data_IF_969058824798
#
_entry.id   IF_969058824798
#
_cell.length_a   1.000
_cell.length_b   1.000
_cell.length_c   1.000
_cell.angle_alpha   90.00
_cell.angle_beta   90.00
_cell.angle_gamma   90.00
#
_symmetry.space_group_name_H-M   'P 1'
#
loop_
_entity.id
_entity.type
_entity.pdbx_description
1 polymer ?
#
# COMPACT_ATOMS: atom_id res chain seq x y z
N UNK A 1 42.43 -13.25 72.19
CA UNK A 1 41.57 -14.01 72.42
C UNK A 1 41.06 -15.00 71.92
N UNK A 2 40.59 -15.73 71.28
CA UNK A 2 40.30 -17.17 71.01
C UNK A 2 39.67 -16.51 69.27
N UNK A 3 40.18 -17.60 68.55
CA UNK A 3 40.01 -19.41 68.62
C UNK A 3 40.43 -19.88 67.14
N UNK A 4 41.15 -20.75 66.68
CA UNK A 4 40.76 -20.51 65.12
C UNK A 4 40.21 -21.83 64.91
N UNK A 5 38.75 -22.06 64.39
CA UNK A 5 37.74 -22.94 63.85
C UNK A 5 38.41 -23.18 62.47
N UNK A 6 38.73 -24.48 62.39
CA UNK A 6 38.66 -25.53 61.12
C UNK A 6 37.44 -25.88 60.96
N UNK A 7 36.65 -25.87 59.93
CA UNK A 7 35.79 -26.35 59.63
C UNK A 7 36.30 -26.74 58.07
N UNK A 8 36.75 -28.32 58.09
CA UNK A 8 36.36 -29.27 56.82
C UNK A 8 35.41 -29.14 56.55
N UNK A 9 35.61 -28.80 54.91
CA UNK A 9 34.04 -29.38 54.18
C UNK A 9 34.08 -30.89 53.78
N UNK A 10 33.28 -31.44 53.76
CA UNK A 10 33.05 -33.28 53.61
C UNK A 10 33.07 -32.85 51.84
N UNK A 11 34.43 -33.78 51.57
CA UNK A 11 34.63 -34.51 50.40
C UNK A 11 32.92 -35.07 49.46
N UNK A 12 32.55 -34.39 49.03
CA UNK A 12 31.28 -35.60 47.86
C UNK A 12 30.48 -34.38 47.42
N UNK A 13 30.92 -33.70 46.05
CA UNK A 13 29.55 -33.54 45.38
C UNK A 13 29.90 -32.90 43.96
N UNK A 14 30.94 -33.98 43.33
CA UNK A 14 31.54 -34.02 42.34
C UNK A 14 30.42 -34.44 41.35
N UNK A 15 29.87 -33.46 41.07
CA UNK A 15 28.91 -33.74 39.64
C UNK A 15 29.01 -35.01 39.16
N UNK A 16 27.84 -35.80 39.56
CA UNK A 16 27.47 -36.91 38.58
C UNK A 16 26.94 -36.17 37.43
N UNK A 17 27.39 -35.68 36.23
CA UNK A 17 26.39 -35.35 35.07
C UNK A 17 25.85 -36.84 35.01
N UNK A 18 24.54 -37.27 35.21
CA UNK A 18 24.04 -38.33 34.78
C UNK A 18 23.22 -37.75 34.25
N UNK A 19 24.13 -38.47 32.78
CA UNK A 19 23.71 -38.33 31.10
C UNK A 19 22.73 -39.79 31.49
N UNK A 20 21.49 -38.61 32.08
CA UNK A 20 19.62 -39.29 31.60
C UNK A 20 19.76 -39.87 30.07
N UNK A 21 20.40 -40.97 29.98
CA UNK A 21 19.84 -41.72 28.73
C UNK A 21 18.28 -42.10 29.04
N UNK A 22 17.46 -40.65 28.21
CA UNK A 22 16.13 -41.02 28.11
C UNK A 22 15.79 -42.22 28.20
N UNK A 23 15.06 -43.49 28.40
CA UNK A 23 14.26 -44.47 28.38
C UNK A 23 13.64 -44.33 27.06
N UNK A 24 14.14 -44.51 26.00
CA UNK A 24 12.84 -44.70 24.87
C UNK A 24 11.50 -44.77 24.94
N UNK A 25 11.40 -45.83 26.21
CA UNK A 25 9.73 -46.17 26.33
C UNK A 25 9.04 -45.01 26.63
N UNK A 26 9.20 -43.97 27.14
CA UNK A 26 8.55 -42.62 27.89
C UNK A 26 8.34 -41.86 27.46
N UNK A 27 9.27 -41.34 26.10
CA UNK A 27 9.29 -40.85 25.38
C UNK A 27 8.22 -40.90 24.36
N UNK A 28 8.04 -42.05 24.00
CA UNK A 28 6.82 -42.52 22.86
C UNK A 28 5.33 -42.58 23.23
N UNK A 29 5.32 -42.85 24.78
CA UNK A 29 4.45 -42.78 25.09
C UNK A 29 3.11 -41.61 25.17
N UNK A 30 3.90 -40.47 25.23
CA UNK A 30 3.97 -38.75 25.16
C UNK A 30 2.55 -39.11 23.73
N UNK A 31 3.02 -39.81 22.64
CA UNK A 31 1.88 -39.32 21.40
C UNK A 31 1.52 -41.33 21.42
N UNK A 32 2.09 -42.06 21.87
CA UNK A 32 1.38 -43.18 21.99
C UNK A 32 0.69 -43.83 23.62
N UNK A 33 -0.33 -42.75 23.80
CA UNK A 33 -1.10 -42.51 24.77
C UNK A 33 -1.54 -43.37 25.59
N UNK A 34 -2.12 -44.81 25.01
CA UNK A 34 -2.37 -46.08 24.97
C UNK A 34 -1.75 -46.70 25.65
N UNK A 35 -0.28 -46.38 25.61
CA UNK A 35 0.78 -47.32 26.15
C UNK A 35 1.45 -46.50 27.60
N UNK A 36 0.44 -45.53 27.95
CA UNK A 36 0.90 -45.03 29.57
C UNK A 36 -0.06 -45.26 30.43
N UNK A 37 0.36 -45.90 31.67
CA UNK A 37 0.05 -46.16 32.65
C UNK A 37 -0.91 -45.35 33.72
N UNK A 38 -0.59 -44.14 33.36
CA UNK A 38 -1.56 -42.79 34.20
C UNK A 38 -2.95 -42.59 33.71
N UNK A 39 -3.49 -42.60 32.35
CA UNK A 39 -4.21 -42.43 31.65
C UNK A 39 -5.37 -43.66 32.38
N UNK A 40 -5.13 -44.69 32.59
CA UNK A 40 -6.23 -45.48 33.36
C UNK A 40 -7.57 -44.88 34.29
N UNK A 41 -8.97 -44.86 33.40
CA UNK A 41 -9.74 -44.48 33.83
C UNK A 41 -10.48 -42.90 33.47
N UNK A 42 -10.03 -42.50 32.41
CA UNK A 42 -10.30 -40.65 31.92
C UNK A 42 -10.84 -40.99 31.14
N UNK A 43 -12.48 -40.74 30.65
CA UNK A 43 -13.02 -40.84 29.52
C UNK A 43 -12.30 -40.19 28.58
N UNK A 44 -12.11 -40.58 27.33
CA UNK A 44 -11.64 -39.39 25.97
C UNK A 44 -12.77 -39.95 24.86
N UNK A 45 -12.47 -38.38 23.84
CA UNK A 45 -13.75 -38.45 23.27
C UNK A 45 -13.51 -39.35 21.79
N UNK A 46 -12.27 -40.09 21.45
CA UNK A 46 -11.82 -41.16 20.77
C UNK A 46 -11.46 -42.12 21.55
N UNK A 47 -12.28 -43.64 21.31
CA UNK A 47 -11.80 -44.62 21.86
C UNK A 47 -10.71 -45.36 21.95
N UNK A 48 -10.06 -45.57 22.96
CA UNK A 48 -8.98 -46.31 23.40
C UNK A 48 -8.82 -47.48 22.67
N UNK A 49 -8.25 -47.41 21.46
CA UNK A 49 -7.87 -48.59 20.35
C UNK A 49 -6.97 -49.56 20.68
N UNK A 50 -6.63 -50.29 21.17
CA UNK A 50 -5.36 -51.65 21.92
C UNK A 50 -4.70 -52.24 20.96
N UNK A 51 -4.45 -51.58 19.59
CA UNK A 51 -3.61 -52.26 18.43
C UNK A 51 -2.47 -51.46 18.33
N UNK A 52 -1.40 -52.38 18.33
CA UNK A 52 0.26 -52.15 17.94
C UNK A 52 0.29 -51.62 16.57
N UNK A 53 0.95 -50.24 16.49
CA UNK A 53 1.08 -49.98 14.78
C UNK A 53 2.70 -50.80 14.00
N UNK A 54 1.85 -51.02 13.26
CA UNK A 54 3.10 -51.78 12.48
C UNK A 54 3.03 -50.70 10.89
N UNK A 55 4.47 -50.89 10.42
CA UNK A 55 4.82 -50.03 9.10
C UNK A 55 5.53 -50.87 8.06
N UNK A 56 5.28 -51.13 7.12
CA UNK A 56 5.96 -52.22 6.23
C UNK A 56 4.86 -53.30 6.22
N UNK A 57 3.58 -53.50 5.95
CA UNK A 57 2.49 -54.18 6.25
C UNK A 57 1.22 -54.61 7.16
N UNK A 58 1.28 -53.43 8.16
CA UNK A 58 -0.11 -53.64 8.92
C UNK A 58 0.09 -52.24 9.79
N UNK A 59 -1.37 -52.01 10.64
CA UNK A 59 -2.13 -50.83 10.62
C UNK A 59 -0.82 -49.82 11.01
N UNK A 60 -1.27 -48.00 10.63
CA UNK A 60 -0.18 -46.96 11.36
C UNK A 60 -1.76 -46.27 11.19
N UNK A 61 -2.23 -46.02 12.74
CA UNK A 61 -3.04 -44.83 13.16
C UNK A 61 -2.55 -43.51 13.61
N UNK A 62 -0.78 -43.59 13.68
CA UNK A 62 -0.40 -42.48 14.33
C UNK A 62 -0.05 -41.09 13.11
N UNK A 63 -0.68 -40.97 12.19
CA UNK A 63 -0.96 -40.05 11.36
C UNK A 63 -2.46 -40.22 11.29
N UNK A 64 -3.59 -40.51 11.72
CA UNK A 64 -4.63 -40.05 11.57
C UNK A 64 -5.06 -38.89 12.20
N UNK A 65 -6.30 -38.35 12.26
CA UNK A 65 -6.40 -37.28 12.80
C UNK A 65 -7.03 -37.64 13.99
N UNK A 66 -7.51 -38.78 14.58
CA UNK A 66 -7.94 -39.15 15.60
C UNK A 66 -6.58 -39.04 16.56
N UNK A 67 -5.27 -39.71 15.98
CA UNK A 67 -4.28 -39.28 17.16
C UNK A 67 -4.00 -38.07 17.24
N UNK A 68 -4.35 -37.54 16.31
CA UNK A 68 -3.58 -35.40 16.82
C UNK A 68 -4.96 -35.15 17.64
N UNK A 69 -6.06 -35.51 17.50
CA UNK A 69 -7.45 -34.90 18.12
C UNK A 69 -7.04 -35.32 19.31
N UNK A 70 -6.47 -37.08 20.24
CA UNK A 70 -6.34 -37.36 21.19
C UNK A 70 -5.43 -37.03 22.01
N UNK A 71 -4.50 -35.85 21.38
CA UNK A 71 -3.62 -34.35 22.67
C UNK A 71 -4.55 -33.28 22.61
N UNK A 72 -5.03 -32.90 21.36
CA UNK A 72 -5.89 -31.68 21.31
C UNK A 72 -7.44 -31.61 21.64
N UNK A 73 -7.82 -32.61 22.16
CA UNK A 73 -9.46 -32.43 22.57
C UNK A 73 -9.07 -32.32 24.26
N UNK A 74 -8.66 -32.00 24.85
CA UNK A 74 -8.30 -31.80 26.67
C UNK A 74 -7.45 -32.51 27.14
N UNK A 75 -6.97 -33.89 26.37
CA UNK A 75 -6.12 -34.61 27.28
C UNK A 75 -4.53 -34.10 28.11
N UNK A 76 -4.33 -32.95 26.59
CA UNK A 76 -2.66 -32.57 26.83
C UNK A 76 -3.15 -30.94 26.93
N UNK A 77 -3.97 -30.43 26.38
CA UNK A 77 -4.49 -29.00 26.06
C UNK A 77 -6.09 -29.24 25.08
N UNK A 78 -6.95 -28.64 25.61
CA UNK A 78 -8.13 -28.29 24.73
C UNK A 78 -7.56 -27.25 23.57
N UNK A 79 -8.10 -27.62 22.05
CA UNK A 79 -7.56 -26.41 21.48
C UNK A 79 -8.31 -27.34 19.40
N UNK A 80 -9.25 -27.38 20.22
CA UNK A 80 -9.99 -28.04 18.73
C UNK A 80 -10.27 -26.88 18.31
N UNK A 81 -10.30 -26.04 19.50
CA UNK A 81 -11.66 -24.76 18.64
C UNK A 81 -10.41 -23.85 17.33
N UNK A 82 -8.93 -24.43 17.25
CA UNK A 82 -8.14 -23.84 16.44
C UNK A 82 -8.38 -24.26 15.36
N UNK A 83 -8.33 -25.71 15.05
CA UNK A 83 -8.14 -26.13 13.72
C UNK A 83 -9.58 -25.74 13.35
N UNK A 84 -10.48 -25.39 13.36
CA UNK A 84 -11.67 -24.92 12.54
C UNK A 84 -11.35 -24.16 11.30
N UNK A 85 -10.30 -23.27 11.13
CA UNK A 85 -9.98 -23.00 9.80
C UNK A 85 -10.57 -23.65 8.67
N UNK A 86 -11.35 -22.92 8.01
CA UNK A 86 -12.07 -23.23 6.17
C UNK A 86 -11.19 -23.42 5.25
N UNK A 87 -9.89 -22.43 5.59
CA UNK A 87 -8.63 -22.39 4.33
C UNK A 87 -7.95 -23.33 4.60
N UNK A 88 -7.27 -24.29 5.52
CA UNK A 88 -6.67 -25.38 5.53
C UNK A 88 -7.30 -26.23 6.71
N UNK A 89 -7.67 -27.34 6.77
CA UNK A 89 -8.35 -28.45 7.50
C UNK A 89 -7.87 -30.01 7.21
N UNK A 90 -8.18 -31.02 8.13
CA UNK A 90 -7.97 -32.43 7.71
C UNK A 90 -9.12 -32.59 6.76
N UNK A 91 -8.07 -33.88 5.61
CA UNK A 91 -8.88 -34.49 4.97
C UNK A 91 -9.40 -33.26 3.60
N UNK A 92 -8.60 -32.38 3.33
CA UNK A 92 -8.90 -31.31 2.60
C UNK A 92 -8.21 -31.76 1.17
N UNK A 93 -8.99 -31.63 -0.46
CA UNK A 93 -8.35 -31.81 -1.35
C UNK A 93 -7.08 -30.93 -1.30
N UNK A 94 -6.02 -30.79 -2.00
CA UNK A 94 -5.66 -29.61 -2.37
C UNK A 94 -6.35 -29.18 -3.96
N UNK A 95 -6.62 -27.87 -4.23
CA UNK A 95 -7.01 -27.92 -4.94
C UNK A 95 -5.98 -27.43 -6.38
N UNK A 96 -6.59 -26.52 -6.75
CA UNK A 96 -5.55 -26.14 -8.51
C UNK A 96 -4.32 -25.97 -7.83
N UNK A 97 -3.46 -27.09 -6.71
CA UNK A 97 -1.75 -26.36 -6.40
C UNK A 97 -1.18 -27.79 -6.86
N UNK A 98 0.02 -27.51 -7.19
CA UNK A 98 1.18 -28.52 -7.11
C UNK A 98 1.95 -28.82 -5.71
N UNK A 99 1.44 -30.13 -4.67
CA UNK A 99 2.16 -30.30 -3.51
C UNK A 99 3.47 -30.98 -4.26
N UNK A 100 4.76 -30.03 -3.44
CA UNK A 100 6.28 -30.97 -3.59
C UNK A 100 6.81 -30.98 -2.09
N UNK A 101 7.05 -32.34 -1.57
CA UNK A 101 7.90 -33.15 -1.07
C UNK A 101 6.82 -32.80 -0.19
N UNK A 102 5.75 -32.98 0.28
CA UNK A 102 4.56 -33.06 1.11
C UNK A 102 3.54 -34.48 1.58
N UNK A 103 3.62 -34.70 2.19
CA UNK A 103 2.63 -36.25 2.15
C UNK A 103 1.33 -35.92 1.83
N UNK A 104 0.67 -36.78 1.32
CA UNK A 104 -0.83 -36.49 1.75
C UNK A 104 -1.10 -37.86 1.67
N UNK A 105 -2.55 -38.29 2.37
CA UNK A 105 -3.34 -39.42 2.66
C UNK A 105 -3.74 -40.12 1.62
N UNK A 106 -3.81 -41.31 1.38
CA UNK A 106 -4.29 -42.33 0.37
C UNK A 106 -5.49 -42.02 -0.09
N UNK A 107 -6.34 -40.70 -0.58
CA UNK A 107 -7.21 -40.30 -0.87
C UNK A 107 -6.82 -38.76 -1.72
N UNK A 108 -5.38 -38.46 -1.44
CA UNK A 108 -4.73 -37.42 -1.93
C UNK A 108 -5.51 -36.36 -1.73
N UNK A 109 -5.51 -35.98 -0.22
CA UNK A 109 -5.66 -35.11 0.41
C UNK A 109 -4.95 -34.81 1.79
N UNK A 110 -4.59 -33.38 1.82
CA UNK A 110 -3.64 -32.99 3.03
C UNK A 110 -4.19 -33.16 4.27
N UNK A 111 -3.80 -33.64 5.40
CA UNK A 111 -4.54 -34.00 6.65
C UNK A 111 -3.32 -33.59 7.75
N UNK A 112 -3.31 -33.65 9.06
CA UNK A 112 -2.46 -33.12 9.74
C UNK A 112 -1.05 -33.54 9.54
N UNK A 113 -0.38 -34.90 9.30
CA UNK A 113 0.79 -35.43 8.83
C UNK A 113 1.55 -34.56 7.57
N UNK A 114 0.71 -33.59 6.72
CA UNK A 114 1.19 -33.18 5.36
C UNK A 114 2.23 -32.27 6.37
N UNK A 115 1.88 -31.41 7.18
CA UNK A 115 2.57 -30.12 7.80
C UNK A 115 3.38 -31.01 8.59
N UNK A 116 2.99 -31.52 9.51
CA UNK A 116 3.48 -32.06 10.80
C UNK A 116 4.31 -33.67 10.51
N UNK A 117 5.57 -33.68 11.12
CA UNK A 117 6.06 -35.32 11.41
C UNK A 117 6.33 -35.75 12.73
N UNK A 118 5.74 -36.67 13.02
CA UNK A 118 6.19 -36.79 14.54
C UNK A 118 7.05 -37.94 15.09
N UNK A 119 7.89 -38.17 13.83
CA UNK A 119 9.03 -39.59 13.16
C UNK A 119 10.40 -38.38 13.07
N UNK A 120 10.30 -37.25 12.59
CA UNK A 120 11.01 -36.59 11.79
C UNK A 120 11.90 -35.45 12.92
N UNK A 121 12.87 -36.20 13.64
CA UNK A 121 14.00 -35.61 14.10
C UNK A 121 14.92 -35.08 13.01
N UNK A 122 15.56 -34.07 13.37
CA UNK A 122 16.79 -34.22 14.57
C UNK A 122 16.27 -32.89 15.48
N UNK A 123 17.02 -32.72 16.74
CA UNK A 123 16.46 -31.79 17.96
C UNK A 123 16.51 -30.90 17.94
N UNK A 124 17.23 -29.74 16.75
CA UNK A 124 17.71 -28.42 17.04
C UNK A 124 16.73 -28.26 15.77
N UNK A 125 15.50 -27.42 15.62
CA UNK A 125 14.88 -26.25 14.72
C UNK A 125 14.45 -25.66 15.88
N UNK A 126 15.60 -24.19 16.75
CA UNK A 126 15.41 -23.44 17.41
C UNK A 126 14.12 -22.75 17.11
N UNK A 127 13.91 -22.56 15.76
CA UNK A 127 13.02 -21.75 15.20
C UNK A 127 11.72 -22.32 14.54
N UNK A 128 11.44 -23.92 15.02
CA UNK A 128 10.22 -23.81 14.47
C UNK A 128 9.10 -23.65 15.65
N UNK A 129 8.16 -22.72 16.09
CA UNK A 129 7.32 -22.63 16.34
C UNK A 129 5.86 -23.63 16.70
N UNK A 130 6.30 -24.66 15.89
CA UNK A 130 4.86 -25.41 16.41
C UNK A 130 5.75 -26.89 16.48
N UNK A 131 5.87 -27.39 17.36
CA UNK A 131 6.23 -28.86 17.44
C UNK A 131 6.25 -29.62 16.37
N UNK A 132 6.86 -30.40 15.54
CA UNK A 132 6.70 -31.88 15.18
C UNK A 132 6.57 -30.85 13.60
N UNK A 133 7.07 -29.94 13.11
CA UNK A 133 6.80 -29.38 11.58
C UNK A 133 8.00 -30.34 10.46
N UNK A 134 7.40 -30.36 9.20
CA UNK A 134 8.37 -30.90 8.34
C UNK A 134 9.18 -30.66 7.95
N UNK A 135 8.69 -28.64 8.11
CA UNK A 135 9.53 -28.12 7.49
C UNK A 135 9.72 -26.92 8.14
N UNK A 136 10.53 -25.62 7.85
CA UNK A 136 11.15 -24.51 8.36
C UNK A 136 9.65 -24.12 7.70
N UNK A 137 8.74 -23.00 9.42
CA UNK A 137 7.17 -22.52 8.80
C UNK A 137 8.08 -20.79 8.25
N UNK A 138 9.64 -20.36 9.06
CA UNK A 138 9.75 -18.99 8.84
C UNK A 138 9.92 -19.33 7.00
N UNK A 139 9.81 -17.62 6.47
CA UNK A 139 9.93 -17.48 5.40
C UNK A 139 8.86 -17.67 4.36
N UNK A 140 7.28 -18.38 4.60
CA UNK A 140 6.68 -19.04 4.21
C UNK A 140 7.33 -20.25 3.71
N UNK A 141 8.25 -20.98 3.83
CA UNK A 141 8.67 -22.14 3.17
C UNK A 141 7.48 -23.10 3.36
N UNK A 142 6.76 -23.48 4.27
CA UNK A 142 5.75 -24.15 4.04
C UNK A 142 4.75 -23.99 2.88
N UNK A 143 4.11 -22.94 2.86
CA UNK A 143 3.06 -22.19 2.51
C UNK A 143 3.55 -22.16 0.74
N UNK A 144 4.59 -22.27 0.52
CA UNK A 144 5.43 -22.43 -0.85
C UNK A 144 5.53 -23.91 -1.72
N UNK A 145 5.57 -24.77 -0.72
CA UNK A 145 5.59 -26.01 -1.15
C UNK A 145 4.32 -26.31 -1.99
N UNK A 146 3.41 -25.59 -1.66
CA UNK A 146 1.84 -25.47 -2.13
C UNK A 146 1.87 -24.59 -3.31
N UNK A 147 1.75 -23.39 -2.56
CA UNK A 147 1.48 -22.02 -3.51
C UNK A 147 2.94 -21.55 -3.67
N UNK A 148 3.38 -21.85 -4.61
CA UNK A 148 4.32 -20.84 -5.05
C UNK A 148 4.19 -19.75 -6.22
N UNK A 149 3.24 -20.47 -6.86
CA UNK A 149 2.70 -19.16 -7.93
C UNK A 149 1.67 -18.36 -6.85
N UNK A 150 1.86 -18.08 -6.04
CA UNK A 150 1.27 -16.67 -5.09
C UNK A 150 2.40 -15.94 -4.41
N UNK A 151 3.54 -16.26 -4.85
CA UNK A 151 5.10 -15.30 -4.54
C UNK A 151 5.53 -14.38 -5.48
N UNK A 152 4.69 -14.21 -6.54
CA UNK A 152 4.73 -13.66 -7.74
C UNK A 152 4.83 -12.05 -6.68
N UNK A 153 6.30 -11.63 -6.87
CA UNK A 153 6.44 -9.96 -6.48
C UNK A 153 5.71 -8.88 -7.29
N UNK A 154 5.32 -8.02 -6.66
CA UNK A 154 4.55 -6.83 -7.29
C UNK A 154 2.79 -7.24 -7.56
N UNK A 155 2.56 -8.69 -7.77
CA UNK A 155 1.15 -9.02 -8.24
C UNK A 155 0.33 -9.27 -7.34
N UNK A 156 1.19 -9.59 -5.77
CA UNK A 156 0.23 -10.03 -4.52
C UNK A 156 1.19 -9.22 -3.58
N UNK A 157 0.98 -9.53 -2.46
CA UNK A 157 1.96 -8.83 -1.46
C UNK A 157 2.99 -9.46 -1.60
N UNK A 158 3.67 -8.48 -1.05
CA UNK A 158 5.21 -8.44 -1.20
C UNK A 158 5.56 -9.60 0.49
N UNK A 159 5.69 -11.01 0.21
CA UNK A 159 5.98 -11.87 1.63
C UNK A 159 7.87 -11.24 1.68
N UNK A 160 8.39 -11.35 3.03
CA UNK A 160 9.42 -11.05 3.44
C UNK A 160 9.64 -9.33 3.02
N UNK A 161 8.91 -8.48 3.29
CA UNK A 161 8.78 -7.04 3.45
C UNK A 161 8.85 -6.84 4.60
N UNK A 162 9.89 -6.35 4.83
CA UNK A 162 9.80 -5.89 6.36
C UNK A 162 8.88 -4.52 6.98
N UNK A 163 8.13 -4.48 8.10
CA UNK A 163 7.02 -3.60 8.49
C UNK A 163 7.73 -2.25 8.64
N UNK A 164 7.62 -1.15 8.68
CA UNK A 164 8.18 0.24 9.27
C UNK A 164 7.16 0.45 10.52
N UNK A 165 7.59 1.38 11.67
CA UNK A 165 7.19 1.59 12.90
C UNK A 165 6.04 1.89 12.85
N UNK A 166 5.96 2.25 12.00
CA UNK A 166 4.24 2.77 11.98
C UNK A 166 2.97 1.65 12.33
N UNK A 167 3.42 0.49 12.23
CA UNK A 167 2.62 -0.70 12.20
C UNK A 167 1.99 -0.97 13.30
N UNK A 168 0.44 -0.59 13.48
CA UNK A 168 -0.30 -1.38 14.70
C UNK A 168 -1.18 -2.57 14.56
N UNK A 169 -0.87 -3.49 13.68
CA UNK A 169 -1.33 -4.82 13.63
C UNK A 169 -1.55 -5.36 15.57
N UNK A 170 -1.89 -6.22 15.84
CA UNK A 170 -2.59 -6.74 17.23
C UNK A 170 -1.31 -7.41 17.57
N UNK A 171 -0.79 -6.95 18.64
CA UNK A 171 0.78 -8.02 19.56
C UNK A 171 1.26 -9.14 19.09
N UNK A 172 -0.13 -9.83 18.88
CA UNK A 172 -0.09 -11.40 18.61
C UNK A 172 0.21 -11.54 17.44
N UNK A 173 -0.20 -10.40 16.65
CA UNK A 173 -0.02 -10.93 15.04
C UNK A 173 1.09 -11.88 14.79
N UNK A 174 1.38 -13.12 13.91
CA UNK A 174 2.79 -13.40 13.59
C UNK A 174 3.35 -12.94 12.54
N UNK A 175 4.63 -12.60 12.97
CA UNK A 175 5.32 -12.27 12.12
C UNK A 175 7.15 -12.88 11.78
N UNK A 176 7.43 -12.64 10.25
CA UNK A 176 8.94 -12.92 10.19
C UNK A 176 10.06 -12.52 10.76
N UNK A 177 10.98 -13.62 10.68
CA UNK A 177 12.41 -12.62 10.87
C UNK A 177 12.45 -10.82 10.84
N UNK A 178 13.14 -10.86 11.24
CA UNK A 178 13.43 -9.12 11.14
C UNK A 178 11.80 -8.51 11.62
N UNK A 179 10.24 -8.91 11.77
CA UNK A 179 9.13 -8.31 11.67
C UNK A 179 8.81 -8.10 10.04
N UNK A 180 9.25 -9.06 9.61
CA UNK A 180 8.71 -9.58 7.79
C UNK A 180 7.47 -9.76 7.74
N UNK A 181 6.50 -9.30 6.93
CA UNK A 181 5.33 -9.75 6.84
C UNK A 181 5.34 -11.07 6.24
N UNK A 182 4.81 -12.52 6.06
CA UNK A 182 4.85 -13.69 5.78
C UNK A 182 3.18 -14.07 5.69
N UNK A 183 2.97 -15.08 5.13
CA UNK A 183 1.40 -15.74 4.49
C UNK A 183 1.00 -16.02 5.96
N UNK A 184 1.19 -16.40 7.07
CA UNK A 184 1.17 -16.86 8.33
C UNK A 184 0.46 -15.36 8.86
N UNK A 185 1.10 -14.31 8.44
CA UNK A 185 0.71 -13.05 9.25
C UNK A 185 -0.89 -12.62 9.10
N UNK A 186 -1.27 -13.12 7.74
CA UNK A 186 -2.46 -12.60 7.39
C UNK A 186 -3.40 -13.89 7.22
N UNK A 187 -2.86 -14.98 7.15
CA UNK A 187 -3.53 -15.98 6.90
C UNK A 187 -3.30 -17.25 8.05
N UNK A 188 -3.37 -17.43 9.79
CA UNK A 188 -3.50 -18.25 10.70
C UNK A 188 -3.92 -19.09 9.92
N UNK A 189 -3.21 -20.78 9.94
CA UNK A 189 -3.69 -22.15 9.54
C UNK A 189 -4.07 -22.47 11.02
N UNK A 190 -3.92 -22.13 12.53
CA UNK A 190 -4.45 -22.75 13.86
C UNK A 190 -4.80 -21.86 14.23
N UNK A 191 -5.94 -21.05 14.37
CA UNK A 191 -6.38 -20.08 15.07
C UNK A 191 -7.63 -19.59 14.80
N UNK A 192 -8.09 -19.60 16.36
CA UNK A 192 -9.72 -19.37 16.72
C UNK A 192 -9.43 -18.08 16.25
N UNK A 193 -8.46 -17.29 16.55
CA UNK A 193 -8.18 -15.88 16.30
C UNK A 193 -8.51 -15.38 14.77
N UNK A 194 -9.70 -14.74 14.11
CA UNK A 194 -10.08 -14.10 12.93
C UNK A 194 -8.70 -13.41 12.81
N UNK A 195 -7.56 -13.00 12.04
CA UNK A 195 -6.99 -11.64 12.34
C UNK A 195 -7.68 -10.61 12.50
N UNK A 196 -7.57 -9.92 13.24
CA UNK A 196 -8.58 -8.68 13.73
C UNK A 196 -8.01 -7.68 12.63
N UNK A 197 -9.34 -7.50 11.20
CA UNK A 197 -9.40 -7.02 10.49
C UNK A 197 -9.24 -7.23 9.06
N UNK A 198 -8.97 -8.87 8.99
CA UNK A 198 -9.09 -9.84 7.68
C UNK A 198 -10.38 -9.86 7.40
N UNK A 199 -11.41 -9.77 8.17
CA UNK A 199 -13.04 -10.15 7.88
C UNK A 199 -13.89 -9.39 7.67
N UNK A 200 -14.31 -9.49 6.79
CA UNK A 200 -15.31 -8.55 5.97
C UNK A 200 -15.22 -7.19 4.88
N UNK A 201 -15.58 -6.90 3.96
CA UNK A 201 -15.57 -5.24 3.50
C UNK A 201 -14.66 -4.39 3.72
N UNK A 202 -13.84 -4.38 5.32
CA UNK A 202 -13.35 -3.62 5.76
C UNK A 202 -11.45 -3.58 5.73
N UNK A 203 -11.26 -3.73 4.38
CA UNK A 203 -9.98 -3.88 4.15
C UNK A 203 -9.34 -2.54 4.45
N UNK A 204 -9.94 -1.73 4.59
CA UNK A 204 -9.35 -0.20 4.91
C UNK A 204 -8.74 -0.02 6.10
N UNK A 205 -9.68 -1.03 7.22
CA UNK A 205 -9.01 -1.21 8.64
C UNK A 205 -7.80 -1.88 8.42
N UNK A 206 -7.12 -2.92 7.44
CA UNK A 206 -6.55 -3.83 7.45
C UNK A 206 -5.53 -2.91 7.04
N UNK A 207 -5.47 -2.88 5.73
CA UNK A 207 -4.44 -1.73 5.55
C UNK A 207 -4.14 -0.40 6.37
N UNK A 208 -4.88 0.04 7.28
CA UNK A 208 -4.68 1.20 8.35
C UNK A 208 -3.64 0.48 9.14
N UNK A 209 -3.94 -0.94 9.60
CA UNK A 209 -2.97 -0.75 10.28
C UNK A 209 -1.11 -1.18 10.17
N UNK A 210 -0.74 -1.08 9.15
CA UNK A 210 0.15 -1.28 8.58
C UNK A 210 0.97 0.26 8.19
N UNK A 211 -0.18 0.82 7.38
CA UNK A 211 0.13 2.26 6.51
C UNK A 211 -0.43 3.53 6.85
N UNK A 212 -0.53 3.42 8.31
CA UNK A 212 -1.38 4.34 9.02
C UNK A 212 -1.25 5.55 7.99
N UNK A 213 -0.01 6.42 7.62
CA UNK A 213 -0.17 7.98 7.13
C UNK A 213 -0.39 7.82 5.60
N UNK A 214 -1.19 7.00 5.16
CA UNK A 214 -1.57 6.91 3.64
C UNK A 214 -3.24 6.38 3.69
N UNK A 215 -3.73 7.26 4.55
CA UNK A 215 -5.56 7.34 4.65
C UNK A 215 -5.93 8.55 4.65
N UNK A 216 -6.42 9.43 3.68
CA UNK A 216 -7.95 9.73 3.64
C UNK A 216 -8.14 10.41 2.11
N UNK A 217 -8.80 9.29 1.44
CA UNK A 217 -9.58 9.60 -0.04
C UNK A 217 -10.80 9.02 0.40
N UNK A 218 -11.01 9.08 1.35
CA UNK A 218 -12.75 8.53 1.79
C UNK A 218 -13.90 10.27 1.54
N UNK A 219 -15.21 10.14 0.63
CA UNK A 219 -15.69 11.52 0.46
C UNK A 219 -14.68 11.93 -0.40
N UNK A 220 -13.69 11.71 -0.82
CA UNK A 220 -13.48 12.47 -2.19
C UNK A 220 -14.00 12.32 -3.43
N UNK A 221 -13.60 12.68 -4.73
CA UNK A 221 -14.35 11.71 -5.90
C UNK A 221 -13.51 10.54 -6.12
N UNK A 222 -12.47 10.12 -5.60
CA UNK A 222 -11.44 9.43 -5.40
C UNK A 222 -11.87 7.76 -4.70
N UNK A 223 -13.18 8.43 -3.97
CA UNK A 223 -13.70 7.10 -3.18
C UNK A 223 -14.30 6.64 -4.46
N UNK A 224 -13.84 5.38 -4.71
CA UNK A 224 -14.38 4.77 -6.33
C UNK A 224 -15.61 3.88 -5.49
N UNK A 225 -15.31 3.41 -4.03
CA UNK A 225 -16.94 2.87 -3.52
C UNK A 225 -18.01 4.01 -4.02
N UNK A 226 -17.95 4.72 -4.28
CA UNK A 226 -19.49 5.79 -4.32
C UNK A 226 -19.54 6.36 -5.68
N UNK A 227 -18.10 6.99 -6.43
CA UNK A 227 -18.63 7.29 -7.62
C UNK A 227 -18.13 6.29 -8.56
N UNK A 228 -17.67 4.92 -8.68
CA UNK A 228 -18.09 3.96 -9.63
C UNK A 228 -18.02 2.67 -9.08
N UNK A 229 -19.07 2.49 -8.47
CA UNK A 229 -19.26 1.37 -7.57
C UNK A 229 -19.58 0.09 -8.14
N UNK A 230 -19.95 -0.06 -9.30
CA UNK A 230 -20.29 -0.81 -9.96
C UNK A 230 -18.92 -1.20 -11.14
N UNK A 231 -18.28 -0.69 -11.12
CA UNK A 231 -16.63 -1.10 -12.06
C UNK A 231 -16.15 -2.09 -11.09
N UNK A 232 -15.80 -2.80 -12.16
CA UNK A 232 -14.80 -4.02 -11.90
C UNK A 232 -13.28 -3.99 -11.75
N UNK A 233 -12.82 -4.52 -10.96
CA UNK A 233 -10.94 -4.92 -10.82
C UNK A 233 -11.13 -6.10 -11.07
N UNK A 234 -10.10 -6.14 -11.88
CA UNK A 234 -8.83 -7.42 -12.01
C UNK A 234 -9.30 -8.82 -11.57
N UNK A 235 -9.54 -8.80 -10.16
CA UNK A 235 -9.78 -10.26 -9.45
C UNK A 235 -11.66 -10.26 -9.93
N UNK A 236 -12.21 -9.70 -10.99
CA UNK A 236 -13.89 -9.94 -10.41
C UNK A 236 -14.77 -9.20 -9.76
N UNK A 237 -14.39 -8.57 -8.70
CA UNK A 237 -15.20 -8.00 -7.91
C UNK A 237 -15.08 -6.61 -7.91
N UNK A 238 -16.51 -6.04 -7.98
CA UNK A 238 -16.41 -4.29 -7.69
C UNK A 238 -16.09 -3.36 -6.90
N UNK A 239 -15.69 -2.14 -7.11
CA UNK A 239 -15.24 -1.32 -5.81
C UNK A 239 -15.99 -1.10 -4.55
N UNK A 240 -17.55 -1.39 -4.64
CA UNK A 240 -18.36 -1.47 -3.66
C UNK A 240 -18.21 -2.54 -2.68
N UNK A 241 -18.05 -3.89 -3.51
CA UNK A 241 -17.24 -5.24 -3.13
C UNK A 241 -16.31 -5.19 -2.19
N UNK A 242 -15.54 -4.47 -2.42
CA UNK A 242 -13.72 -4.34 -2.24
C UNK A 242 -13.84 -3.72 -1.09
N UNK A 243 -14.08 -2.54 -1.02
CA UNK A 243 -13.81 -1.06 -0.65
C UNK A 243 -12.96 0.19 -0.73
N UNK A 244 -12.20 1.02 -0.18
CA UNK A 244 -11.50 2.23 -0.84
C UNK A 244 -10.26 1.98 -1.22
N UNK A 245 -9.76 1.17 -0.62
CA UNK A 245 -8.39 1.20 -0.96
C UNK A 245 -8.31 -0.45 -1.92
N UNK A 246 -8.80 -1.10 -1.51
CA UNK A 246 -8.94 -2.22 -2.74
C UNK A 246 -9.66 -1.87 -3.87
N UNK A 247 -10.24 -0.54 -4.05
CA UNK A 247 -10.58 0.25 -5.31
C UNK A 247 -9.78 0.16 -6.05
N UNK A 248 -8.39 0.60 -5.74
CA UNK A 248 -6.79 0.96 -6.54
C UNK A 248 -5.94 -0.43 -6.09
N UNK A 249 -5.84 -1.15 -4.94
CA UNK A 249 -4.75 -1.85 -4.28
C UNK A 249 -5.79 -3.54 -4.18
N UNK A 250 -5.58 -4.17 -4.78
CA UNK A 250 -6.23 -5.67 -4.60
C UNK A 250 -5.14 -6.57 -4.21
N UNK A 251 -5.66 -7.03 -2.56
CA UNK A 251 -4.72 -7.73 -1.95
C UNK A 251 -3.75 -9.34 -2.65
N UNK A 252 -4.55 -9.97 -3.71
CA UNK A 252 -4.38 -10.78 -4.86
C UNK A 252 -4.92 -10.51 -6.14
N UNK A 253 -3.57 -11.21 -6.64
CA UNK A 253 -4.36 -11.11 -8.48
C UNK A 253 -4.06 -9.77 -9.03
N UNK A 254 -3.65 -8.71 -8.16
CA UNK A 254 -3.52 -7.22 -9.01
C UNK A 254 -2.13 -7.04 -10.17
N UNK A 255 -2.80 -6.27 -11.15
CA UNK A 255 -1.48 -6.23 -12.29
C UNK A 255 -0.66 -5.12 -12.06
N UNK A 256 0.27 -5.76 -12.57
CA UNK A 256 1.12 -4.50 -12.73
C UNK A 256 2.26 -4.53 -11.02
N UNK A 257 2.47 -3.22 -10.67
CA UNK A 257 3.14 -2.71 -9.54
C UNK A 257 1.74 -2.50 -8.20
N UNK A 258 2.50 -2.80 -7.14
CA UNK A 258 1.55 -1.71 -6.60
C UNK A 258 -0.40 -2.74 -6.23
N UNK A 259 -0.33 -4.09 -6.74
CA UNK A 259 -0.80 -5.10 -6.75
C UNK A 259 -2.15 -3.71 -7.44
N UNK A 260 -2.31 -3.59 -8.37
CA UNK A 260 -3.37 -2.63 -9.22
C UNK A 260 -4.19 -3.39 -9.57
N UNK A 261 -5.49 -2.35 -9.03
CA UNK A 261 -6.91 -2.85 -9.01
C UNK A 261 -7.12 -3.10 -10.56
N UNK A 262 -6.87 -2.53 -11.77
CA UNK A 262 -7.48 -2.79 -13.21
C UNK A 262 -6.26 -3.12 -13.60
N UNK A 263 -6.60 -3.56 -14.98
CA UNK A 263 -5.56 -3.44 -16.22
C UNK A 263 -4.63 -2.30 -16.79
N UNK A 264 -3.42 -2.97 -16.60
CA UNK A 264 -2.04 -1.79 -17.22
C UNK A 264 -1.50 -2.06 -18.21
N UNK A 265 -1.65 -1.52 -19.34
CA UNK A 265 -0.43 -1.56 -20.84
C UNK A 265 0.75 -1.58 -20.41
N UNK A 266 0.82 -0.20 -20.02
CA UNK A 266 2.07 -0.35 -20.20
C UNK A 266 2.79 -0.39 -18.50
N UNK A 267 3.24 -0.85 -17.81
CA UNK A 267 3.70 -0.55 -16.35
C UNK A 267 5.24 -0.25 -16.18
N UNK A 268 5.82 0.40 -17.57
CA UNK A 268 7.23 1.38 -17.20
C UNK A 268 7.02 2.38 -16.69
N UNK A 269 6.37 3.22 -16.86
CA UNK A 269 6.41 4.63 -15.98
C UNK A 269 4.95 4.45 -15.03
N UNK A 270 5.36 5.11 -13.73
CA UNK A 270 4.26 5.43 -12.82
C UNK A 270 2.91 5.90 -13.06
N UNK A 271 3.30 6.67 -13.91
CA UNK A 271 2.07 7.84 -14.76
C UNK A 271 1.21 7.29 -15.49
N UNK A 272 1.76 5.68 -16.05
CA UNK A 272 0.42 4.67 -16.95
C UNK A 272 -0.58 4.68 -15.72
N UNK A 273 -0.67 4.20 -13.89
CA UNK A 273 -1.41 3.96 -13.63
C UNK A 273 -2.33 5.35 -13.41
N UNK A 274 -2.01 6.02 -13.15
CA UNK A 274 -2.99 7.66 -13.24
C UNK A 274 -3.32 7.58 -14.72
N UNK A 275 -3.27 7.32 -15.88
CA UNK A 275 -3.39 7.42 -16.89
C UNK A 275 -4.33 6.34 -17.71
N UNK A 276 -4.58 5.33 -16.92
CA UNK A 276 -5.38 4.59 -17.41
C UNK A 276 -6.85 5.12 -16.74
N UNK A 277 -6.89 5.67 -15.65
CA UNK A 277 -8.60 6.67 -15.90
C UNK A 277 -8.22 7.52 -16.20
N UNK A 278 -7.63 8.66 -16.75
CA UNK A 278 -7.39 9.98 -16.77
C UNK A 278 -6.58 10.01 -18.27
N UNK A 279 -7.46 9.23 -18.89
CA UNK A 279 -6.90 9.07 -20.57
C UNK A 279 -8.63 9.24 -21.50
N UNK A 280 -8.22 9.27 -22.56
CA UNK A 280 -9.56 9.92 -23.23
C UNK A 280 -10.87 8.97 -23.12
N UNK A 281 -10.36 7.50 -22.67
CA UNK A 281 -11.24 6.24 -22.67
C UNK A 281 -11.17 5.74 -21.43
N UNK A 282 -10.64 5.88 -20.32
CA UNK A 282 -11.18 5.87 -19.06
C UNK A 282 -11.96 6.39 -18.42
N UNK A 283 -11.86 5.62 -16.87
CA UNK A 283 -13.07 5.88 -16.00
C UNK A 283 -13.38 7.51 -16.17
N UNK A 284 -11.86 8.47 -15.82
CA UNK A 284 -12.35 9.84 -15.38
C UNK A 284 -11.85 10.66 -16.51
N UNK A 285 -12.02 10.25 -17.71
CA UNK A 285 -12.19 10.85 -19.29
C UNK A 285 -12.51 12.12 -19.48
N UNK A 286 -13.54 12.25 -18.73
CA UNK A 286 -14.12 14.34 -18.29
C UNK A 286 -12.80 14.63 -18.00
N UNK A 287 -11.89 14.83 -17.30
CA UNK A 287 -11.20 14.74 -16.56
C UNK A 287 -9.26 14.54 -17.52
N UNK A 288 -9.81 13.55 -18.29
CA UNK A 288 -8.30 13.14 -19.07
C UNK A 288 -7.10 14.41 -19.03
N UNK A 289 -6.17 13.93 -18.72
CA UNK A 289 -4.90 14.82 -18.81
C UNK A 289 -4.39 15.06 -20.08
N UNK A 290 -4.65 16.63 -20.39
CA UNK A 290 -3.68 16.73 -21.69
C UNK A 290 -2.64 17.62 -21.20
N UNK A 291 -1.46 17.46 -22.30
CA UNK A 291 -0.16 17.71 -22.22
C UNK A 291 -0.16 19.47 -22.33
N UNK A 292 -0.95 19.88 -22.23
CA UNK A 292 -0.77 21.30 -22.67
C UNK A 292 -0.12 22.73 -21.14
N UNK A 293 0.06 21.82 -20.43
CA UNK A 293 0.59 23.08 -19.04
C UNK A 293 2.13 22.37 -18.90
N UNK A 294 2.09 21.36 -18.22
CA UNK A 294 3.56 20.69 -17.55
C UNK A 294 3.91 19.23 -18.31
N UNK A 295 5.27 18.83 -18.70
CA UNK A 295 6.07 17.23 -19.11
C UNK A 295 5.46 16.95 -17.91
N UNK A 296 4.87 15.72 -17.63
CA UNK A 296 5.08 14.82 -16.61
C UNK A 296 6.03 13.60 -17.51
N UNK A 297 7.04 13.93 -18.29
CA UNK A 297 7.80 13.08 -18.62
C UNK A 297 9.19 14.14 -19.18
N UNK A 298 10.37 13.51 -19.22
CA UNK A 298 11.48 13.86 -20.13
C UNK A 298 11.91 15.43 -19.43
N UNK A 299 11.65 15.42 -18.43
CA UNK A 299 12.34 16.41 -17.52
C UNK A 299 13.27 16.27 -16.25
N UNK A 300 14.44 15.72 -16.63
CA UNK A 300 15.34 14.80 -15.45
C UNK A 300 15.88 15.98 -14.40
N UNK A 301 15.58 15.96 -12.74
CA UNK A 301 16.63 16.46 -12.33
C UNK A 301 17.57 15.93 -11.57
N UNK A 302 18.54 16.90 -11.79
CA UNK A 302 20.28 16.49 -11.05
C UNK A 302 20.25 16.54 -9.93
N UNK A 303 19.28 17.09 -9.52
CA UNK A 303 19.01 17.15 -7.07
C UNK A 303 17.78 16.23 -6.57
N UNK A 304 17.94 16.08 -5.75
CA UNK A 304 16.37 15.49 -4.93
C UNK A 304 15.89 16.80 -4.55
N UNK A 305 14.45 16.66 -4.91
CA UNK A 305 13.34 17.83 -4.26
C UNK A 305 12.71 16.56 -3.55
N UNK A 306 12.98 16.20 -1.82
CA UNK A 306 12.58 15.21 -1.12
C UNK A 306 10.86 15.47 -0.75
N UNK A 307 10.32 17.23 -0.84
CA UNK A 307 9.17 17.69 -0.69
C UNK A 307 8.36 16.82 -1.54
N UNK A 308 8.81 16.86 -2.86
CA UNK A 308 8.40 16.55 -3.95
C UNK A 308 8.52 14.96 -4.22
N UNK A 309 9.18 13.69 -3.64
CA UNK A 309 9.43 12.90 -3.40
C UNK A 309 10.13 12.45 -4.94
N UNK A 310 10.97 13.59 -5.39
CA UNK A 310 12.22 13.53 -6.45
C UNK A 310 13.08 13.12 -6.01
N UNK A 311 13.63 12.07 -6.65
CA UNK A 311 15.43 11.23 -6.15
C UNK A 311 15.95 12.21 -7.41
N UNK A 312 17.39 12.50 -7.08
CA UNK A 312 18.34 12.75 -8.23
C UNK A 312 19.04 11.87 -9.49
N UNK A 313 18.38 12.29 -10.56
CA UNK A 313 18.53 11.41 -11.87
C UNK A 313 17.21 11.07 -12.37
N UNK A 314 16.15 11.58 -11.51
CA UNK A 314 14.49 11.13 -11.74
C UNK A 314 13.73 12.53 -12.58
N UNK A 315 12.88 11.65 -13.42
CA UNK A 315 11.75 12.37 -14.34
C UNK A 315 11.10 12.95 -13.50
N UNK A 316 10.70 14.02 -13.86
CA UNK A 316 9.30 14.30 -13.18
C UNK A 316 7.78 13.87 -13.82
N UNK A 317 7.12 12.83 -12.56
CA UNK A 317 5.94 12.48 -12.72
C UNK A 317 4.16 13.03 -12.37
N UNK A 318 3.54 12.44 -12.19
CA UNK A 318 2.17 12.96 -11.55
C UNK A 318 2.48 12.84 -9.98
N UNK A 319 3.07 12.15 -9.85
CA UNK A 319 3.57 11.46 -8.52
C UNK A 319 4.53 12.27 -7.23
N UNK A 320 5.11 13.34 -8.36
CA UNK A 320 6.16 14.34 -8.06
C UNK A 320 5.26 15.60 -7.28
N UNK A 321 3.82 15.70 -8.02
CA UNK A 321 3.03 16.66 -7.90
C UNK A 321 1.97 16.22 -6.62
N UNK A 322 1.05 15.14 -6.75
CA UNK A 322 0.30 14.36 -6.46
C UNK A 322 0.97 13.53 -5.53
N UNK A 323 -0.21 13.09 -4.25
CA UNK A 323 0.42 11.64 -3.13
C UNK A 323 -0.84 10.94 -3.36
N UNK A 324 -1.15 10.00 -4.25
CA UNK A 324 -2.63 9.17 -4.23
C UNK A 324 -3.11 9.10 -3.06
N UNK A 325 -2.82 8.72 -1.70
CA UNK A 325 -2.98 8.49 -0.36
C UNK A 325 -3.18 9.44 0.93
N UNK A 326 -3.45 10.87 0.21
CA UNK A 326 -3.73 12.47 0.92
C UNK A 326 -4.19 12.81 0.17
N UNK A 327 -5.22 13.23 0.61
CA UNK A 327 -6.53 14.36 -0.66
C UNK A 327 -5.90 15.75 -0.59
N UNK A 328 -5.47 15.91 0.69
CA UNK A 328 -4.55 17.53 0.90
C UNK A 328 -3.61 17.86 1.35
N UNK A 329 -2.83 19.00 1.67
CA UNK A 329 -1.41 18.43 2.12
C UNK A 329 -1.26 18.74 4.02
N UNK A 330 -2.87 19.27 4.21
CA UNK A 330 -2.54 19.35 5.63
C UNK A 330 -3.29 18.15 6.43
N UNK A 331 -4.23 17.51 5.61
CA UNK A 331 -5.31 16.64 6.32
C UNK A 331 -6.25 16.84 7.37
N UNK A 332 -6.58 18.14 7.02
CA UNK A 332 -7.50 18.43 8.13
C UNK A 332 -8.84 18.89 7.98
N UNK A 333 -9.52 18.36 7.02
CA UNK A 333 -10.67 18.39 6.51
C UNK A 333 -12.17 17.29 7.24
N UNK A 334 -12.68 17.49 7.88
CA UNK A 334 -13.54 16.34 8.42
C UNK A 334 -14.48 16.94 6.99
N UNK A 335 -14.93 15.74 5.75
CA UNK A 335 -15.36 15.83 5.18
C UNK A 335 -16.92 15.48 5.11
N UNK A 336 -17.60 16.01 4.98
CA UNK A 336 -19.30 15.74 5.25
C UNK A 336 -20.06 15.29 4.42
N UNK A 337 -19.71 15.46 3.32
CA UNK A 337 -20.62 15.35 2.25
C UNK A 337 -19.58 14.32 1.04
N UNK A 338 -20.71 13.35 0.78
CA UNK A 338 -19.69 12.45 -0.45
C UNK A 338 -19.28 12.75 -1.74
N UNK A 339 -18.01 12.45 -2.26
CA UNK A 339 -17.43 12.86 -3.80
C UNK A 339 -17.26 14.30 -3.97
N UNK A 340 -16.62 14.89 -3.14
CA UNK A 340 -15.62 15.92 -2.69
C UNK A 340 -14.95 16.58 -4.23
N UNK A 341 -15.14 17.11 -4.71
CA UNK A 341 -14.26 17.49 -6.32
C UNK A 341 -13.21 18.57 -5.53
N UNK A 342 -12.11 17.94 -6.13
CA UNK A 342 -10.79 18.82 -6.20
C UNK A 342 -10.67 19.75 -6.35
N UNK A 343 -9.58 20.98 -5.55
CA UNK A 343 -9.69 22.31 -5.68
C UNK A 343 -7.93 22.59 -6.57
N UNK A 344 -7.54 23.52 -5.92
CA UNK A 344 -6.09 23.74 -6.38
C UNK A 344 -5.18 24.10 -5.28
N UNK A 345 -5.87 23.62 -3.92
CA UNK A 345 -4.86 23.18 -2.47
C UNK A 345 -5.18 21.76 -2.44
N UNK A 346 -6.05 21.02 -2.81
CA UNK A 346 -6.54 19.42 -2.57
C UNK A 346 -6.58 18.99 -4.01
N UNK A 347 -7.11 17.80 -4.03
CA UNK A 347 -6.99 17.09 -5.21
C UNK A 347 -5.25 16.16 -5.41
N UNK A 348 -5.06 15.79 -4.43
CA UNK A 348 -3.87 15.00 -4.00
C UNK A 348 -2.53 15.57 -3.86
N UNK A 349 -2.74 17.04 -4.09
CA UNK A 349 -1.55 17.74 -3.81
C UNK A 349 -0.38 17.31 -2.65
N UNK A 350 0.82 17.20 -3.06
CA UNK A 350 1.88 16.98 -1.86
C UNK A 350 2.46 18.25 -1.37
N UNK A 351 2.11 19.51 -1.94
CA UNK A 351 2.25 20.86 -1.42
C UNK A 351 1.20 21.68 -1.90
N UNK A 352 0.68 23.13 -0.96
CA UNK A 352 -0.73 23.26 -1.67
C UNK A 352 -0.09 24.04 -2.74
N UNK A 353 -0.88 24.22 -3.50
CA UNK A 353 -0.37 25.43 -4.16
C UNK A 353 -1.62 26.84 -3.50
N UNK A 354 -1.07 26.99 -2.77
CA UNK A 354 -1.76 28.19 -1.53
C UNK A 354 -1.12 30.07 -2.51
N UNK A 355 -1.53 30.74 -1.55
CA UNK A 355 -1.80 32.23 -2.08
C UNK A 355 -0.17 32.40 -1.92
N UNK A 356 0.86 31.75 -1.53
CA UNK A 356 2.32 31.83 -1.93
C UNK A 356 2.90 30.66 -2.91
N UNK A 357 1.78 29.79 -3.63
CA UNK A 357 2.62 29.34 -4.98
C UNK A 357 3.60 27.85 -4.35
N UNK A 358 3.29 27.92 -2.59
CA UNK A 358 4.24 27.23 -2.26
C UNK A 358 4.63 25.75 -2.92
N UNK A 359 3.63 24.96 -3.68
CA UNK A 359 4.15 23.94 -4.70
C UNK A 359 4.65 24.41 -6.18
N UNK A 360 4.95 25.53 -6.61
CA UNK A 360 5.55 25.72 -7.64
C UNK A 360 6.53 26.22 -7.62
N UNK A 361 6.83 27.29 -6.71
CA UNK A 361 7.87 27.88 -6.09
C UNK A 361 9.30 26.80 -5.38
N UNK A 362 9.36 25.48 -4.84
CA UNK A 362 9.52 24.58 -4.72
C UNK A 362 10.52 24.85 -6.25
N UNK A 363 10.27 24.53 -7.60
CA UNK A 363 11.11 24.57 -8.14
C UNK A 363 11.49 25.33 -9.21
N UNK A 364 10.18 26.70 -9.10
CA UNK A 364 10.48 28.07 -9.60
C UNK A 364 10.26 29.45 -8.15
N UNK A 365 11.41 28.58 -7.76
CA UNK A 365 11.80 29.95 -6.74
C UNK A 365 12.03 31.11 -7.02
N UNK A 366 12.71 31.43 -7.94
CA UNK A 366 12.84 32.88 -8.65
C UNK A 366 11.61 33.73 -9.55
N UNK A 367 10.37 32.60 -9.49
CA UNK A 367 8.94 33.07 -9.79
C UNK A 367 8.18 33.60 -8.55
N UNK A 368 8.77 33.68 -7.45
CA UNK A 368 8.50 34.02 -5.92
C UNK A 368 8.08 35.42 -6.07
N UNK A 369 8.69 36.50 -6.82
CA UNK A 369 7.97 37.62 -6.92
C UNK A 369 7.40 38.40 -6.89
N UNK A 370 5.78 37.47 -7.68
CA UNK A 370 5.04 37.71 -8.40
C UNK A 370 3.87 37.45 -7.37
N UNK A 371 4.50 37.27 -5.88
CA UNK A 371 3.37 37.50 -4.57
C UNK A 371 3.68 38.53 -4.11
N UNK A 372 4.70 39.14 -4.08
CA UNK A 372 5.14 40.56 -3.52
C UNK A 372 4.38 41.47 -4.05
N UNK A 373 4.37 41.19 -5.35
CA UNK A 373 3.59 42.47 -6.85
C UNK A 373 2.18 42.62 -6.88
N UNK A 374 1.46 43.50 -7.31
CA UNK A 374 0.36 44.07 -7.45
C UNK A 374 -0.42 42.61 -8.42
N UNK A 375 0.03 41.55 -8.45
CA UNK A 375 -0.69 40.41 -8.99
C UNK A 375 -1.00 38.94 -8.05
N UNK A 376 -0.29 39.55 -6.71
CA UNK A 376 -0.87 38.42 -5.80
C UNK A 376 -2.10 38.81 -5.42
N UNK A 377 -2.62 37.46 -5.05
CA UNK A 377 -3.76 37.29 -4.79
C UNK A 377 -4.39 37.52 -3.25
N UNK A 378 -3.66 37.87 -2.36
CA UNK A 378 -3.37 38.14 -1.31
C UNK A 378 -3.83 39.84 -1.25
N UNK A 379 -3.41 40.66 -2.26
CA UNK A 379 -4.00 42.10 -2.32
C UNK A 379 -4.79 42.14 -2.51
N UNK A 380 -5.85 43.86 -1.74
CA UNK A 380 -7.08 43.97 -1.87
C UNK A 380 -8.03 43.89 -3.28
N UNK A 381 -7.47 44.59 -4.48
CA UNK A 381 -7.91 44.41 -5.86
C UNK A 381 -8.34 43.00 -6.10
N UNK A 382 -7.35 41.81 -5.53
CA UNK A 382 -8.05 40.76 -6.25
C UNK A 382 -8.89 39.86 -5.65
N UNK A 383 -8.81 40.14 -4.24
CA UNK A 383 -10.24 39.62 -3.18
C UNK A 383 -11.53 40.14 -4.11
N UNK A 384 -11.50 41.37 -4.00
CA UNK A 384 -12.67 41.91 -4.88
C UNK A 384 -13.19 41.55 -5.85
N UNK A 385 -12.23 41.50 -6.75
CA UNK A 385 -12.70 41.01 -7.97
C UNK A 385 -13.11 39.65 -8.07
N UNK A 386 -12.64 38.70 -7.51
CA UNK A 386 -13.36 37.14 -7.43
C UNK A 386 -14.04 36.93 -6.60
N UNK A 387 -14.40 37.99 -5.54
CA UNK A 387 -15.74 37.80 -4.74
C UNK A 387 -16.75 38.43 -5.46
N UNK A 388 -16.38 39.24 -6.23
CA UNK A 388 -18.16 39.72 -7.22
C UNK A 388 -18.28 38.92 -8.50
N UNK A 389 -16.90 38.32 -8.93
CA UNK A 389 -17.17 37.29 -10.06
C UNK A 389 -17.31 35.96 -9.76
N UNK A 390 -18.16 35.75 -8.43
CA UNK A 390 -18.53 34.68 -8.08
C UNK A 390 -17.57 33.10 -8.02
N UNK A 391 -16.22 33.50 -8.45
CA UNK A 391 -15.46 32.47 -8.65
C UNK A 391 -14.28 32.74 -7.35
N UNK A 392 -15.06 32.71 -6.38
CA UNK A 392 -13.92 32.39 -4.79
C UNK A 392 -13.31 31.16 -4.56
N UNK A 393 -13.38 30.33 -5.50
CA UNK A 393 -12.11 28.97 -5.01
C UNK A 393 -11.05 29.59 -6.10
N UNK A 394 -11.18 30.57 -6.96
CA UNK A 394 -9.75 30.96 -7.55
C UNK A 394 -8.66 31.41 -6.70
N UNK A 395 -9.55 32.07 -5.69
CA UNK A 395 -8.75 32.85 -4.75
C UNK A 395 -7.63 32.18 -3.30
N UNK A 396 -7.33 30.80 -3.90
CA UNK A 396 -6.79 30.20 -3.12
C UNK A 396 -5.80 30.04 -3.44
N UNK A 397 -5.21 29.69 -4.52
CA UNK A 397 -3.85 29.61 -5.47
C UNK A 397 -3.37 31.25 -5.98
N UNK A 398 -2.07 31.21 -6.03
CA UNK A 398 -1.01 32.26 -6.42
C UNK A 398 -0.50 31.74 -7.67
N UNK A 399 -0.75 30.93 -8.07
CA UNK A 399 -0.17 30.55 -9.51
C UNK A 399 -1.49 29.95 -10.47
N UNK A 400 -2.33 29.07 -9.93
CA UNK A 400 -3.19 28.29 -10.91
C UNK A 400 -4.12 29.82 -11.14
N UNK A 401 -4.22 31.20 -10.80
CA UNK A 401 -5.20 32.24 -11.26
C UNK A 401 -5.08 32.00 -12.48
N UNK A 402 -3.29 32.06 -13.10
CA UNK A 402 -2.59 32.68 -14.06
C UNK A 402 -2.44 31.13 -14.91
N UNK A 403 -1.99 30.24 -14.08
CA UNK A 403 -1.71 28.77 -14.90
C UNK A 403 -2.61 27.54 -14.86
N UNK A 404 -2.84 26.89 -15.75
CA UNK A 404 -3.60 25.94 -15.77
C UNK A 404 -3.01 24.67 -15.98
N UNK A 405 -3.12 23.65 -14.70
CA UNK A 405 -1.94 22.45 -14.91
C UNK A 405 -2.85 21.19 -15.55
N UNK A 406 -4.47 20.90 -15.33
CA UNK A 406 -4.80 19.77 -15.75
C UNK A 406 -6.11 19.73 -16.48
N UNK A 407 -6.51 21.48 -16.45
CA UNK A 407 -7.10 21.96 -17.26
C UNK A 407 -7.23 23.30 -17.82
N UNK A 408 -8.06 23.12 -19.34
CA UNK A 408 -8.01 24.74 -19.56
C UNK A 408 -8.15 25.67 -18.75
N UNK A 409 -7.97 26.53 -17.99
CA UNK A 409 -7.64 27.75 -16.95
C UNK A 409 -8.28 29.01 -17.88
N UNK A 410 -7.66 30.29 -17.33
CA UNK A 410 -7.59 31.65 -17.74
C UNK A 410 -6.75 31.31 -19.00
N UNK A 411 -5.65 30.82 -18.76
CA UNK A 411 -4.70 30.65 -20.30
C UNK A 411 -5.52 29.75 -21.29
N UNK A 412 -6.75 29.47 -21.62
CA UNK A 412 -7.67 29.14 -23.08
C UNK A 412 -9.12 29.69 -23.23
N UNK A 413 -9.20 30.47 -21.72
CA UNK A 413 -10.45 31.81 -22.35
C UNK A 413 -9.46 32.31 -23.10
N UNK A 414 -8.23 32.34 -23.24
CA UNK A 414 -7.12 33.30 -23.77
C UNK A 414 -7.23 32.20 -25.38
N UNK A 415 -8.13 32.29 -26.38
CA UNK A 415 -7.79 31.77 -27.61
C UNK A 415 -7.01 30.64 -27.72
N UNK A 416 -7.66 29.19 -28.11
CA UNK A 416 -7.08 28.24 -28.72
C UNK A 416 -7.18 28.71 -30.13
N UNK A 417 -5.53 28.53 -30.46
CA UNK A 417 -4.99 28.68 -31.78
C UNK A 417 -4.44 30.44 -31.98
N UNK A 418 -4.12 31.17 -30.48
CA UNK A 418 -3.62 32.80 -30.09
C UNK A 418 -2.04 32.18 -30.38
N UNK A 419 -1.16 32.97 -31.67
CA UNK A 419 0.31 33.28 -31.77
C UNK A 419 0.70 34.05 -30.29
N UNK A 420 0.24 34.56 -29.14
CA UNK A 420 0.67 35.14 -27.94
C UNK A 420 -0.44 34.51 -26.59
N UNK A 421 -0.04 33.38 -26.34
CA UNK A 421 -0.48 32.76 -24.90
C UNK A 421 -0.70 33.83 -23.91
N UNK A 422 0.31 34.56 -23.73
CA UNK A 422 0.74 35.57 -22.60
C UNK A 422 0.11 36.55 -22.71
N UNK A 423 0.07 37.13 -24.02
CA UNK A 423 -0.72 38.44 -24.31
C UNK A 423 -2.47 38.38 -23.48
N UNK A 424 -3.03 36.72 -24.22
CA UNK A 424 -3.97 36.62 -24.07
C UNK A 424 -4.51 36.27 -22.39
N UNK A 425 -3.47 36.37 -21.45
CA UNK A 425 -3.72 35.59 -20.10
C UNK A 425 -3.74 37.09 -19.65
N UNK A 426 -2.63 38.15 -20.22
CA UNK A 426 -3.37 39.43 -19.15
C UNK A 426 -4.25 39.95 -20.14
N UNK A 427 -4.98 40.35 -21.02
CA UNK A 427 -6.07 40.40 -21.45
C UNK A 427 -7.16 40.11 -20.80
N UNK A 428 -7.34 38.70 -20.12
CA UNK A 428 -8.46 37.61 -19.52
C UNK A 428 -9.14 39.12 -18.50
N UNK A 429 -7.73 39.34 -17.77
CA UNK A 429 -8.37 40.54 -16.64
C UNK A 429 -8.05 41.82 -17.11
N UNK A 430 -7.37 42.07 -18.01
CA UNK A 430 -6.73 44.03 -18.62
C UNK A 430 -7.32 43.87 -19.54
N UNK A 431 -9.12 43.86 -19.09
CA UNK A 431 -9.76 44.49 -20.50
C UNK A 431 -10.65 45.89 -19.49
N UNK A 432 -11.77 46.04 -20.79
CA UNK A 432 -12.23 47.53 -20.67
C UNK A 432 -13.28 47.06 -19.79
N UNK A 433 -13.74 45.70 -19.40
CA UNK A 433 -14.78 45.37 -18.23
C UNK A 433 -14.56 44.65 -16.80
N UNK A 434 -13.04 44.49 -17.35
CA UNK A 434 -12.85 44.22 -15.81
C UNK A 434 -11.55 44.85 -14.82
N UNK A 435 -10.91 45.36 -15.33
CA UNK A 435 -9.73 46.22 -14.59
C UNK A 435 -9.13 47.21 -15.85
N UNK A 436 -10.14 48.46 -15.39
CA UNK A 436 -9.87 49.99 -16.41
C UNK A 436 -7.96 50.31 -16.11
N UNK A 437 -7.17 49.88 -15.92
CA UNK A 437 -5.75 49.72 -16.55
C UNK A 437 -6.01 49.28 -17.69
N UNK A 438 -6.75 50.04 -18.72
CA UNK A 438 -7.01 49.60 -20.18
C UNK A 438 -5.17 49.42 -20.83
N UNK A 439 -4.71 48.48 -21.36
CA UNK A 439 -3.69 48.84 -22.41
C UNK A 439 -3.91 49.60 -23.67
N UNK A 440 -3.66 50.34 -23.18
CA UNK A 440 -3.97 51.52 -24.15
C UNK A 440 -3.21 51.51 -25.21
N UNK A 441 -3.21 51.44 -26.41
CA UNK A 441 -2.43 51.53 -27.58
C UNK A 441 -1.44 52.92 -27.11
N UNK A 442 -1.94 53.94 -26.62
CA UNK A 442 -0.88 55.22 -26.52
C UNK A 442 0.33 55.01 -25.55
N UNK A 443 0.12 54.26 -24.79
CA UNK A 443 1.20 53.84 -23.25
C UNK A 443 1.73 52.47 -23.20
N UNK A 444 1.33 51.32 -24.30
CA UNK A 444 1.81 50.51 -24.45
C UNK A 444 1.26 50.15 -25.96
N UNK A 445 2.62 49.99 -26.79
CA UNK A 445 2.87 49.76 -28.10
C UNK A 445 2.68 48.62 -28.58
N UNK A 446 1.72 47.61 -29.01
CA UNK A 446 1.27 46.64 -29.11
C UNK A 446 1.22 46.32 -30.58
N UNK A 447 1.88 45.05 -30.97
CA UNK A 447 1.72 44.77 -32.39
C UNK A 447 2.52 45.37 -33.20
N UNK A 448 3.93 45.81 -32.76
CA UNK A 448 4.80 46.98 -33.40
C UNK A 448 5.99 45.88 -33.85
N UNK A 449 6.36 45.95 -35.08
CA UNK A 449 7.57 45.52 -35.17
C UNK A 449 8.92 45.95 -34.72
N UNK A 450 10.16 44.79 -34.51
CA UNK A 450 11.31 44.98 -33.65
C UNK A 450 11.82 44.06 -33.98
N UNK A 451 13.28 44.66 -34.48
CA UNK A 451 14.74 43.68 -34.81
C UNK A 451 14.81 42.68 -33.90
N UNK A 452 15.17 41.29 -33.69
CA UNK A 452 15.48 40.55 -33.83
C UNK A 452 17.00 40.24 -32.78
N UNK A 453 18.03 41.62 -33.20
CA UNK A 453 18.62 41.90 -32.48
C UNK A 453 18.60 41.99 -30.98
N UNK A 454 17.44 42.53 -30.63
CA UNK A 454 17.47 42.43 -28.59
C UNK A 454 16.74 41.32 -28.39
N UNK A 455 17.16 40.54 -27.85
CA UNK A 455 17.06 39.10 -27.61
C UNK A 455 15.54 39.06 -26.42
N UNK A 456 14.73 40.05 -26.53
CA UNK A 456 13.71 39.89 -26.24
C UNK A 456 12.47 39.03 -26.82
N UNK A 457 12.02 38.51 -26.07
CA UNK A 457 10.43 37.41 -26.65
C UNK A 457 9.54 38.56 -27.49
N UNK A 458 8.96 37.97 -28.13
CA UNK A 458 7.23 38.92 -28.91
C UNK A 458 6.55 38.00 -29.56
N UNK A 459 5.38 38.00 -29.84
CA UNK A 459 4.39 37.93 -30.78
C UNK A 459 5.12 37.70 -32.12
N UNK A 460 5.31 36.35 -33.04
CA UNK A 460 5.88 35.92 -34.09
C UNK A 460 4.25 35.82 -35.20
N UNK A 461 4.96 36.59 -35.89
CA UNK A 461 3.76 36.91 -37.55
C UNK A 461 4.73 36.52 -38.51
N UNK A 462 4.49 35.30 -39.26
CA UNK A 462 5.10 35.13 -40.23
C UNK A 462 6.78 35.11 -39.93
N UNK A 463 7.81 35.76 -40.28
CA UNK A 463 9.19 35.88 -40.33
C UNK A 463 9.47 37.20 -39.15
N UNK A 464 8.64 38.04 -38.53
CA UNK A 464 8.49 39.47 -38.03
C UNK A 464 8.12 38.69 -36.69
N UNK A 465 8.47 39.43 -35.39
CA UNK A 465 8.51 39.54 -34.10
C UNK A 465 7.89 41.10 -34.00
N UNK A 466 6.94 40.63 -33.48
CA UNK A 466 6.38 41.78 -33.14
C UNK A 466 6.02 42.11 -31.29
N UNK A 467 5.96 43.51 -30.79
CA UNK A 467 6.27 44.02 -29.10
C UNK A 467 4.65 43.34 -29.18
N UNK A 468 5.18 42.13 -27.87
CA UNK A 468 4.08 42.17 -27.10
C UNK A 468 4.17 42.36 -25.54
N UNK A 469 2.85 41.70 -24.54
CA UNK A 469 2.98 41.89 -23.25
C UNK A 469 4.35 41.48 -22.48
N UNK A 470 4.39 40.06 -22.77
CA UNK A 470 6.07 39.13 -23.41
C UNK A 470 6.93 39.44 -23.14
N UNK A 471 6.92 40.42 -23.95
CA UNK A 471 8.49 41.61 -24.74
C UNK A 471 8.84 42.21 -23.19
N UNK A 472 7.77 42.89 -22.55
CA UNK A 472 8.15 44.10 -21.70
C UNK A 472 7.71 43.09 -19.97
N UNK A 473 7.06 42.20 -19.97
CA UNK A 473 6.69 41.65 -18.88
C UNK A 473 7.30 40.46 -18.93
#
# INVERSE_FOLDING_TARGET
>A
SSLLLLFLAPDGWGQKFMTMQRRAPEDCSTCHVSWHSTGKGVETLIPRVNTNIIIDGKPSMVTSEAMCLSCHDGYVADSREVFLSKNHHGNMKPGNVKVKDLPLNSEGEIYCGTCHSVHSLPPERPDSFAPFMRVETKNSQLCMKCHEGQTKSNVNHPIHVAQGTANRMPPDTRWGDGNKVECMTCHPIHENQKVQLVEGKNRTALCSACHADQFEISLTDHDLTVSHPYEKTVNGLTFQEQDICASCHVTHEGEGKFMWALDIKDTKSLNAYCLECHSTTGLAKAKAFKHEGHLINGIKFEKAIPELAITAGEELKCVSCHDPHRWEHQGKRNLTAANEEGTAVSSFLRLPDDANGSLCTTCHSEKQTVVNSDHSIQRGGFKTYFANAGNSQQQQSQCSVCHATHKAGFAVSAGKGSPDKIADVCQGCHNDALSPTTVGHADHPMDIPFDSKSKLPGRLVGKQTLLSCNTCH
#
